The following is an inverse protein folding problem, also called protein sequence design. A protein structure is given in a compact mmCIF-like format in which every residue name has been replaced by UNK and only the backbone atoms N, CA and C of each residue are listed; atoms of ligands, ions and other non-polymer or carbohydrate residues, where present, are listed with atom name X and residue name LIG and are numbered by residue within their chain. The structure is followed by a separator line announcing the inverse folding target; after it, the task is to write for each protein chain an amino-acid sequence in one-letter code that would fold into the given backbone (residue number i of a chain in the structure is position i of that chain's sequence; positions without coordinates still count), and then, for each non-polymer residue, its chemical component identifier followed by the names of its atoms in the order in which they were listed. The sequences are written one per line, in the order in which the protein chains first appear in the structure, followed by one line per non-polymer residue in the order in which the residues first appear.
data_IF_537256724826
#
_entry.id   IF_537256724826
#
_cell.length_a   1.000
_cell.length_b   1.000
_cell.length_c   1.000
_cell.angle_alpha   90.00
_cell.angle_beta   90.00
_cell.angle_gamma   90.00
#
_symmetry.space_group_name_H-M   'P 1'
#
loop_
_entity.id
_entity.type
_entity.pdbx_description
1 polymer ?
#
# COMPACT_ATOMS: atom_id res chain seq x y z
N UNK A 1 48.27 34.26 -15.98
CA UNK A 1 46.76 35.57 -15.61
C UNK A 1 45.95 35.29 -16.05
N UNK A 2 45.26 34.37 -16.92
CA UNK A 2 44.15 34.14 -17.33
C UNK A 2 43.13 33.40 -17.29
N UNK A 3 43.88 32.25 -16.02
CA UNK A 3 42.87 31.54 -15.57
C UNK A 3 41.64 31.91 -14.18
N UNK A 4 42.68 33.24 -13.77
CA UNK A 4 41.91 33.81 -12.38
C UNK A 4 40.77 34.89 -12.65
N UNK A 5 40.55 35.15 -14.12
CA UNK A 5 38.97 35.56 -14.40
C UNK A 5 37.50 35.26 -14.84
N UNK A 6 38.20 34.03 -14.52
CA UNK A 6 36.55 33.15 -14.71
C UNK A 6 36.43 32.44 -13.54
N UNK A 7 36.01 32.84 -12.63
CA UNK A 7 35.56 32.59 -11.80
C UNK A 7 34.84 33.85 -10.87
N UNK A 8 34.50 34.42 -11.16
CA UNK A 8 32.92 35.42 -10.72
C UNK A 8 32.28 35.99 -11.61
N UNK A 9 30.68 35.30 -11.97
CA UNK A 9 29.33 35.47 -12.69
C UNK A 9 29.20 35.15 -13.81
N UNK A 10 29.30 33.88 -13.40
CA UNK A 10 28.24 32.91 -14.24
C UNK A 10 27.87 31.73 -13.97
N UNK A 11 27.37 31.32 -12.45
CA UNK A 11 27.16 30.23 -12.44
C UNK A 11 25.66 29.87 -13.15
N UNK A 12 25.96 29.03 -14.38
CA UNK A 12 24.63 28.49 -15.45
C UNK A 12 24.22 28.51 -14.65
N UNK A 13 22.31 29.23 -14.81
CA UNK A 13 21.10 28.85 -14.47
C UNK A 13 20.88 27.58 -14.18
N UNK A 14 21.14 26.18 -15.01
CA UNK A 14 21.25 25.00 -14.64
C UNK A 14 21.98 24.65 -13.16
N UNK A 15 23.28 25.21 -13.14
CA UNK A 15 23.59 24.69 -11.74
C UNK A 15 23.23 25.17 -10.74
N UNK A 16 22.66 26.52 -10.95
CA UNK A 16 21.96 27.07 -10.06
C UNK A 16 20.53 26.85 -9.35
N UNK A 17 19.52 25.98 -10.10
CA UNK A 17 19.04 25.42 -10.19
C UNK A 17 19.40 23.57 -9.33
N UNK A 18 20.24 23.60 -9.96
CA UNK A 18 20.89 22.04 -9.36
C UNK A 18 21.07 22.31 -8.07
N UNK A 19 21.63 23.46 -7.42
CA UNK A 19 22.12 23.84 -6.17
C UNK A 19 21.02 24.37 -5.19
N UNK A 20 19.97 24.74 -5.74
CA UNK A 20 18.28 25.27 -5.16
C UNK A 20 17.85 23.81 -4.92
N UNK A 21 17.83 22.84 -5.88
CA UNK A 21 17.13 21.46 -5.35
C UNK A 21 18.14 20.48 -4.43
N UNK A 22 19.55 20.76 -4.55
CA UNK A 22 20.08 20.18 -3.26
C UNK A 22 20.09 21.03 -2.05
N UNK A 23 19.63 22.34 -1.88
CA UNK A 23 19.48 23.42 -0.77
C UNK A 23 17.79 22.42 -0.37
N UNK A 24 17.10 22.50 -0.97
CA UNK A 24 15.87 22.12 -0.60
C UNK A 24 15.75 20.44 -0.26
N UNK A 25 16.74 20.01 -0.59
CA UNK A 25 17.01 18.41 -0.43
C UNK A 25 17.24 18.43 1.09
N UNK A 26 18.17 19.13 1.32
CA UNK A 26 18.95 18.95 2.57
C UNK A 26 17.92 20.09 3.29
N UNK A 27 17.55 20.71 2.96
CA UNK A 27 16.48 21.45 4.25
C UNK A 27 15.21 20.19 4.51
N UNK A 28 14.54 19.27 3.54
CA UNK A 28 13.64 18.83 3.84
C UNK A 28 14.75 17.30 4.69
N UNK A 29 15.70 17.07 4.29
CA UNK A 29 16.31 16.06 5.01
C UNK A 29 16.26 16.53 6.42
N UNK A 30 16.65 18.15 7.18
CA UNK A 30 16.82 18.06 8.40
C UNK A 30 15.32 18.70 8.67
N UNK A 31 14.39 18.42 8.29
CA UNK A 31 12.96 18.58 8.96
C UNK A 31 12.35 17.14 9.13
N UNK A 32 12.29 16.12 8.12
CA UNK A 32 12.13 14.89 8.67
C UNK A 32 12.94 14.41 9.79
N UNK A 33 14.68 14.96 9.82
CA UNK A 33 15.04 14.75 11.60
C UNK A 33 14.94 15.60 12.32
N UNK A 34 14.35 15.92 12.11
CA UNK A 34 13.81 17.43 13.13
C UNK A 34 12.42 16.59 13.64
N UNK A 35 11.70 16.03 12.77
CA UNK A 35 10.39 15.73 13.39
C UNK A 35 10.68 14.16 14.07
N UNK A 36 11.78 13.48 13.55
CA UNK A 36 11.63 12.66 13.93
C UNK A 36 12.73 12.37 14.99
N UNK A 37 13.51 13.53 15.48
CA UNK A 37 14.20 13.73 17.04
C UNK A 37 13.29 14.30 18.03
N UNK A 38 12.00 15.11 17.56
CA UNK A 38 11.58 15.65 18.64
C UNK A 38 10.61 14.25 19.55
N UNK A 39 11.31 13.90 20.97
CA UNK A 39 10.64 13.28 21.42
C UNK A 39 9.07 13.54 22.10
N UNK A 40 8.34 12.76 21.18
CA UNK A 40 6.58 12.88 21.82
C UNK A 40 6.57 12.17 22.78
N UNK A 41 6.64 13.49 23.92
CA UNK A 41 6.16 12.86 25.26
C UNK A 41 4.84 12.07 25.54
N UNK A 42 4.52 11.16 25.10
CA UNK A 42 3.21 10.36 25.34
C UNK A 42 3.47 9.11 25.94
N UNK A 43 3.03 8.79 27.17
CA UNK A 43 3.04 8.26 28.06
C UNK A 43 2.96 6.59 27.71
N UNK A 44 3.65 6.06 28.60
CA UNK A 44 4.21 4.61 27.87
C UNK A 44 2.18 3.73 28.20
N UNK A 45 1.98 3.34 27.03
CA UNK A 45 0.42 3.11 27.09
C UNK A 45 0.80 1.23 27.13
N UNK A 46 0.23 1.14 28.44
CA UNK A 46 0.48 -0.30 29.10
C UNK A 46 0.05 -1.13 28.10
N UNK A 47 0.55 -2.32 28.23
CA UNK A 47 -0.04 -3.30 27.18
C UNK A 47 -1.36 -4.11 28.47
N UNK A 48 -2.36 -3.80 27.80
CA UNK A 48 -3.23 -4.17 28.44
C UNK A 48 -3.64 -5.83 27.55
N UNK A 49 -3.13 -6.85 28.00
CA UNK A 49 -3.73 -8.07 27.28
C UNK A 49 -5.18 -7.83 26.58
N UNK A 50 -5.78 -7.25 26.22
CA UNK A 50 -7.39 -7.73 25.87
C UNK A 50 -7.62 -9.12 25.65
N UNK A 51 -8.53 -9.11 26.27
CA UNK A 51 -9.49 -10.64 26.18
C UNK A 51 -10.30 -10.39 25.02
N UNK A 52 -11.09 -11.38 24.11
CA UNK A 52 -11.76 -11.17 23.07
C UNK A 52 -13.22 -10.54 23.32
N UNK A 53 -13.35 -8.88 23.32
CA UNK A 53 -14.66 -8.50 23.47
C UNK A 53 -15.22 -8.49 21.66
N UNK A 54 -16.23 -8.97 21.33
CA UNK A 54 -17.08 -8.89 20.63
C UNK A 54 -16.97 -7.82 19.02
N UNK A 55 -17.19 -8.40 18.05
CA UNK A 55 -16.49 -7.25 16.75
C UNK A 55 -16.99 -6.16 16.67
N UNK A 56 -16.62 -5.22 16.47
CA UNK A 56 -16.78 -3.73 16.56
C UNK A 56 -16.31 -3.99 14.98
N UNK A 57 -17.65 -3.58 14.14
CA UNK A 57 -16.91 -2.60 12.83
C UNK A 57 -16.44 -1.74 13.62
N UNK A 58 -15.17 -1.64 12.62
CA UNK A 58 -14.19 -0.45 12.22
C UNK A 58 -15.17 0.71 12.02
N UNK A 59 -15.66 1.76 12.51
CA UNK A 59 -16.67 2.54 11.61
C UNK A 59 -14.71 3.89 11.40
N UNK A 60 -14.29 3.85 10.68
CA UNK A 60 -13.60 4.93 10.13
C UNK A 60 -14.18 6.12 10.55
N UNK A 61 -13.15 6.61 11.64
CA UNK A 61 -13.64 7.91 12.32
C UNK A 61 -14.10 8.77 11.76
N UNK A 62 -15.44 9.83 11.77
CA UNK A 62 -16.14 10.99 11.13
C UNK A 62 -14.42 12.15 11.12
N UNK A 63 -14.75 12.48 9.79
CA UNK A 63 -13.49 13.15 9.86
C UNK A 63 -14.21 14.97 10.75
N UNK A 64 -14.10 15.44 11.97
CA UNK A 64 -14.44 16.28 12.42
C UNK A 64 -13.91 17.65 12.15
N UNK A 65 -14.25 18.24 10.93
CA UNK A 65 -14.49 19.69 10.89
C UNK A 65 -15.19 20.92 11.59
N UNK A 66 -14.21 21.69 12.39
CA UNK A 66 -14.85 22.79 12.65
C UNK A 66 -15.68 23.72 12.14
N UNK A 67 -17.33 24.28 12.59
CA UNK A 67 -18.00 24.94 11.15
C UNK A 67 -17.16 26.20 10.51
N UNK A 68 -16.20 26.75 11.02
CA UNK A 68 -15.29 27.79 11.01
C UNK A 68 -14.17 27.07 9.60
N UNK A 69 -14.10 25.94 9.73
CA UNK A 69 -13.33 25.45 8.63
C UNK A 69 -13.98 24.58 7.56
N UNK A 70 -15.09 24.46 8.09
CA UNK A 70 -16.51 24.17 6.76
C UNK A 70 -16.94 25.60 6.23
N UNK A 71 -17.05 26.68 6.59
CA UNK A 71 -17.51 27.91 5.48
C UNK A 71 -16.19 28.42 5.21
N UNK A 72 -15.28 28.50 5.87
CA UNK A 72 -14.15 28.65 4.98
C UNK A 72 -13.93 28.00 3.39
N UNK A 73 -13.95 26.45 3.56
CA UNK A 73 -14.09 25.80 2.65
C UNK A 73 -14.81 25.88 1.45
N UNK A 74 -16.09 26.54 1.83
CA UNK A 74 -16.94 26.58 1.25
C UNK A 74 -16.96 27.74 0.03
N UNK A 75 -16.26 28.68 0.16
CA UNK A 75 -15.99 30.12 -0.55
C UNK A 75 -14.47 29.86 -0.87
N UNK A 76 -13.59 28.52 -1.23
CA UNK A 76 -12.64 28.41 -1.99
C UNK A 76 -13.34 27.89 -3.50
N UNK A 77 -12.38 27.97 -4.30
CA UNK A 77 -12.55 26.64 -5.41
C UNK A 77 -12.53 25.57 -5.17
N UNK A 78 -13.03 24.34 -6.38
CA UNK A 78 -12.89 23.12 -5.92
C UNK A 78 -11.45 22.38 -5.91
N UNK A 79 -11.25 21.66 -4.99
CA UNK A 79 -10.30 21.25 -4.46
C UNK A 79 -9.61 20.51 -6.06
N UNK A 80 -10.11 19.91 -6.44
CA UNK A 80 -10.07 20.15 -7.90
C UNK A 80 -8.98 21.02 -8.91
N UNK A 81 -9.41 22.25 -8.85
CA UNK A 81 -8.80 23.26 -9.37
C UNK A 81 -7.35 23.92 -8.74
N UNK A 82 -7.28 23.56 -7.66
CA UNK A 82 -6.18 23.85 -6.80
C UNK A 82 -4.46 23.68 -7.30
N UNK A 83 -3.50 24.67 -7.70
CA UNK A 83 -1.99 23.78 -8.20
C UNK A 83 -1.52 23.12 -7.35
N UNK A 84 -1.11 21.86 -7.96
CA UNK A 84 -0.87 20.55 -7.38
C UNK A 84 -0.09 20.83 -5.91
N UNK A 85 0.86 21.47 -5.66
CA UNK A 85 1.95 21.41 -4.33
C UNK A 85 0.37 21.55 -3.09
N UNK A 86 -0.28 22.71 -3.56
CA UNK A 86 -1.89 22.88 -2.50
C UNK A 86 -2.18 21.58 -2.32
N UNK A 87 -2.99 21.10 -3.46
CA UNK A 87 -3.41 19.83 -3.17
C UNK A 87 -3.01 18.92 -2.41
N UNK A 88 -1.39 18.77 -2.67
CA UNK A 88 -0.78 17.75 -2.14
C UNK A 88 -0.57 17.99 -0.47
N UNK A 89 -0.51 18.98 -0.11
CA UNK A 89 -0.20 19.78 1.29
C UNK A 89 -1.98 19.67 2.25
N UNK A 90 -2.87 19.44 1.46
CA UNK A 90 -4.26 19.85 2.33
C UNK A 90 -4.33 18.25 1.76
N UNK A 91 -4.39 17.21 0.99
CA UNK A 91 -4.08 15.73 0.97
C UNK A 91 -3.00 14.85 2.44
N UNK A 92 -2.09 15.97 2.72
CA UNK A 92 -1.15 15.08 3.68
C UNK A 92 -2.07 15.73 5.01
N UNK A 93 -2.82 17.15 5.28
CA UNK A 93 -3.79 17.65 6.30
C UNK A 93 -4.91 17.13 6.08
N UNK A 94 -5.32 16.36 5.49
CA UNK A 94 -7.22 15.77 5.74
C UNK A 94 -6.96 14.49 4.69
N UNK A 95 -5.89 13.86 5.64
CA UNK A 95 -5.83 12.09 4.96
C UNK A 95 -7.05 11.63 5.16
N UNK A 96 -7.86 11.64 6.09
CA UNK A 96 -9.08 10.85 6.40
C UNK A 96 -10.15 11.14 5.80
N UNK A 97 -10.39 12.50 5.79
CA UNK A 97 -11.05 12.85 4.63
C UNK A 97 -10.83 12.44 2.97
N UNK A 98 -9.82 12.22 2.85
CA UNK A 98 -9.21 11.80 1.54
C UNK A 98 -9.77 10.47 1.03
N UNK A 99 -9.33 9.85 2.05
CA UNK A 99 -9.83 8.32 2.03
C UNK A 99 -11.44 8.03 2.11
N UNK A 100 -12.06 8.85 3.09
CA UNK A 100 -13.33 9.22 3.04
C UNK A 100 -13.72 9.35 1.36
N UNK A 101 -13.75 9.99 0.83
CA UNK A 101 -14.01 10.65 -0.31
C UNK A 101 -14.04 9.47 -1.51
N UNK A 102 -12.75 8.46 -1.15
CA UNK A 102 -12.56 7.31 -2.42
C UNK A 102 -12.81 6.32 -2.39
N UNK A 103 -13.67 6.28 -0.95
CA UNK A 103 -14.22 5.03 -0.51
C UNK A 103 -15.38 4.65 0.07
N UNK A 104 -16.28 5.77 -0.12
CA UNK A 104 -17.64 6.12 -0.14
C UNK A 104 -18.74 5.28 -1.58
N UNK A 105 -18.38 4.85 -2.20
CA UNK A 105 -18.80 4.03 -3.32
C UNK A 105 -18.73 2.53 -2.94
N UNK A 106 -17.88 2.36 -2.22
CA UNK A 106 -17.63 0.76 -2.10
C UNK A 106 -18.25 0.08 -1.44
N UNK A 107 -18.22 -1.37 -1.80
CA UNK A 107 -18.94 -2.32 -0.87
C UNK A 107 -18.20 -2.86 0.14
N UNK A 108 -17.77 -2.20 1.55
CA UNK A 108 -16.77 -2.81 2.32
C UNK A 108 -17.08 -3.57 2.51
N UNK A 109 -16.21 -4.22 3.06
CA UNK A 109 -15.57 -5.94 3.89
C UNK A 109 -15.03 -5.24 5.02
N UNK A 110 -15.65 -5.60 5.91
CA UNK A 110 -14.85 -5.37 7.79
C UNK A 110 -13.63 -6.37 7.35
N UNK A 111 -12.35 -6.11 8.14
CA UNK A 111 -11.44 -7.39 8.03
C UNK A 111 -11.28 -8.42 8.85
N UNK A 112 -12.72 -8.73 9.48
CA UNK A 112 -12.72 -9.60 10.59
C UNK A 112 -14.20 -10.56 9.95
N UNK A 113 -14.40 -10.09 8.32
CA UNK A 113 -14.87 -10.87 7.61
C UNK A 113 -13.89 -11.52 6.09
N UNK A 114 -12.84 -10.70 6.34
CA UNK A 114 -11.65 -11.80 5.43
C UNK A 114 -10.92 -12.47 5.60
N UNK A 115 -11.33 -13.81 5.69
CA UNK A 115 -10.35 -15.12 5.84
C UNK A 115 -9.58 -14.30 6.32
N UNK A 116 -8.68 -15.59 7.45
CA UNK A 116 -7.43 -14.93 8.12
C UNK A 116 -6.12 -15.70 6.86
N UNK A 117 -6.53 -16.65 6.16
CA UNK A 117 -6.02 -17.50 5.06
C UNK A 117 -5.91 -16.47 4.41
N UNK A 118 -6.35 -15.83 3.67
CA UNK A 118 -6.63 -14.46 2.37
C UNK A 118 -5.52 -13.41 3.17
N UNK A 119 -5.53 -13.08 4.34
CA UNK A 119 -4.60 -11.62 5.24
C UNK A 119 -3.28 -12.50 5.27
N UNK A 120 -3.12 -14.04 5.46
CA UNK A 120 -1.81 -14.24 6.00
C UNK A 120 -1.15 -14.45 4.27
N UNK A 121 -1.66 -15.16 3.23
CA UNK A 121 -1.90 -14.88 1.83
C UNK A 121 -1.34 -13.56 1.12
N UNK A 122 -1.80 -12.44 1.34
CA UNK A 122 -1.47 -11.39 1.08
C UNK A 122 -0.32 -11.11 1.91
N UNK A 123 -0.05 -11.14 2.57
CA UNK A 123 1.24 -10.60 4.12
C UNK A 123 2.53 -11.43 3.50
N UNK A 124 2.13 -12.85 3.22
CA UNK A 124 3.51 -13.56 2.63
C UNK A 124 3.99 -13.10 1.54
N UNK A 125 3.11 -12.85 0.25
CA UNK A 125 4.09 -12.65 -0.72
C UNK A 125 4.18 -10.68 -1.13
N UNK A 126 3.36 -10.22 -0.41
CA UNK A 126 3.85 -8.82 -0.67
C UNK A 126 4.39 -7.76 0.61
N UNK A 127 4.48 -8.06 1.85
CA UNK A 127 4.93 -7.93 3.09
C UNK A 127 4.69 -8.96 3.87
N UNK A 128 5.83 -9.54 4.47
CA UNK A 128 5.96 -10.29 5.64
C UNK A 128 5.54 -9.70 6.94
N UNK A 129 6.11 -8.24 7.03
CA UNK A 129 6.78 -8.06 7.80
C UNK A 129 6.10 -6.25 8.69
N UNK A 130 4.82 -6.55 8.17
CA UNK A 130 4.42 -5.36 7.84
C UNK A 130 3.42 -5.21 8.96
N UNK A 131 3.38 -5.32 10.19
CA UNK A 131 3.15 -5.70 11.77
C UNK A 131 4.25 -4.80 12.43
N UNK A 132 5.47 -5.37 11.84
CA UNK A 132 6.62 -5.18 12.80
C UNK A 132 7.38 -3.89 12.22
N UNK A 133 7.08 -3.25 11.24
CA UNK A 133 7.87 -1.91 10.30
C UNK A 133 6.65 -1.06 10.23
N UNK A 134 7.82 0.29 10.26
CA UNK A 134 6.51 1.40 9.97
C UNK A 134 6.25 1.60 8.40
N UNK A 135 5.71 2.68 7.90
CA UNK A 135 5.53 2.78 6.29
C UNK A 135 6.42 2.56 5.49
N UNK A 136 7.52 2.63 5.79
CA UNK A 136 8.88 2.13 5.06
C UNK A 136 9.86 1.16 5.64
N UNK A 137 9.98 -0.17 4.60
CA UNK A 137 10.45 -1.40 5.61
C UNK A 137 12.16 -0.97 4.70
N UNK A 138 12.97 -0.11 5.67
CA UNK A 138 13.99 0.04 5.23
C UNK A 138 15.11 -1.52 5.22
N UNK A 139 14.92 -2.30 5.80
CA UNK A 139 15.77 -3.96 6.02
C UNK A 139 14.52 -4.48 4.60
N UNK A 140 13.71 -4.46 4.50
CA UNK A 140 13.11 -4.77 3.41
C UNK A 140 13.77 -4.71 1.81
N UNK A 141 14.07 -3.03 1.78
CA UNK A 141 14.86 -1.94 0.60
C UNK A 141 15.66 -2.79 0.09
N UNK A 142 16.50 -3.04 1.31
CA UNK A 142 18.41 -3.83 1.33
C UNK A 142 17.89 -5.09 0.47
N UNK A 143 17.35 -5.93 1.68
CA UNK A 143 17.01 -7.07 0.80
C UNK A 143 16.62 -7.61 -0.16
N UNK A 144 15.85 -6.70 -0.62
CA UNK A 144 15.03 -6.87 -1.93
C UNK A 144 16.65 -6.21 -3.16
N UNK A 145 17.09 -4.83 -2.73
CA UNK A 145 18.18 -4.66 -3.40
C UNK A 145 19.01 -5.70 -3.55
N UNK A 146 19.47 -6.43 -2.70
CA UNK A 146 20.48 -7.36 -2.67
C UNK A 146 20.09 -8.59 -3.41
N UNK A 147 18.85 -9.27 -3.23
CA UNK A 147 18.22 -10.16 -3.74
C UNK A 147 18.75 -9.63 -5.87
N UNK A 148 17.44 -8.77 -6.16
CA UNK A 148 17.94 -8.63 -7.30
C UNK A 148 19.10 -8.07 -8.10
N UNK A 149 20.19 -7.33 -7.19
CA UNK A 149 21.78 -7.16 -7.62
C UNK A 149 22.07 -9.05 -8.11
N UNK A 150 22.17 -9.79 -6.91
CA UNK A 150 22.33 -11.38 -7.14
C UNK A 150 21.90 -11.60 -8.47
N UNK A 151 20.52 -11.14 -8.82
CA UNK A 151 20.00 -12.03 -9.77
C UNK A 151 20.00 -11.30 -10.84
N UNK A 152 20.51 -10.57 -10.98
CA UNK A 152 20.56 -9.71 -12.36
C UNK A 152 19.12 -9.07 -12.95
N UNK A 153 18.28 -9.35 -12.49
CA UNK A 153 16.98 -8.81 -12.48
C UNK A 153 16.25 -8.55 -11.14
N UNK A 154 14.91 -7.56 -11.44
CA UNK A 154 13.95 -7.81 -10.70
C UNK A 154 13.05 -8.74 -10.54
N UNK A 155 13.35 -9.49 -9.11
CA UNK A 155 12.70 -10.80 -8.27
C UNK A 155 12.01 -10.36 -7.39
N UNK A 156 12.42 -8.82 -6.49
CA UNK A 156 11.41 -8.78 -5.13
C UNK A 156 11.08 -7.41 -5.33
N UNK A 157 9.95 -6.65 -4.88
CA UNK A 157 9.63 -5.66 -4.50
C UNK A 157 10.07 -5.42 -3.20
N UNK A 158 10.18 -4.01 -3.06
CA UNK A 158 10.56 -3.42 -1.45
C UNK A 158 9.38 -2.54 -1.06
N UNK A 159 8.54 -2.15 -1.92
CA UNK A 159 7.18 -1.57 -1.15
C UNK A 159 6.52 -1.87 -0.11
N UNK A 160 6.01 -1.78 0.58
CA UNK A 160 5.16 -1.60 1.67
C UNK A 160 3.63 -1.72 1.58
N UNK A 161 2.98 -3.10 1.89
CA UNK A 161 1.52 -2.41 1.89
C UNK A 161 0.86 -0.98 1.89
N UNK A 162 1.44 -0.51 2.65
CA UNK A 162 0.99 0.98 3.01
C UNK A 162 1.94 1.79 1.78
N UNK A 163 2.75 1.66 1.06
CA UNK A 163 2.97 2.12 0.19
C UNK A 163 2.66 2.21 -1.27
N UNK A 164 1.81 0.84 -1.28
CA UNK A 164 1.22 0.20 -2.99
C UNK A 164 -0.30 0.73 -2.32
N UNK A 165 -0.94 1.15 -0.87
CA UNK A 165 -2.29 1.66 -0.56
C UNK A 165 -2.09 2.82 -0.92
N UNK A 166 -1.23 3.44 -0.60
CA UNK A 166 -1.02 4.98 -0.47
C UNK A 166 -1.26 5.38 -2.28
N UNK A 167 0.07 4.52 -2.90
CA UNK A 167 -0.20 4.96 -4.11
C UNK A 167 -1.45 4.82 -4.99
N UNK A 168 -2.14 3.82 -4.97
CA UNK A 168 -3.58 3.54 -5.57
C UNK A 168 -4.61 4.21 -5.21
N UNK A 169 -4.33 4.72 -4.20
CA UNK A 169 -5.47 6.21 -3.82
C UNK A 169 -5.69 7.20 -3.67
N UNK A 170 -4.04 7.93 -4.28
CA UNK A 170 -3.73 8.89 -4.28
C UNK A 170 -2.52 9.72 -5.55
N UNK A 171 -2.23 8.93 -5.71
CA UNK A 171 -0.98 9.00 -6.72
C UNK A 171 -0.82 8.47 -8.02
N UNK A 172 -0.39 9.23 -9.25
CA UNK A 172 -0.61 8.42 -10.86
C UNK A 172 0.26 7.15 -10.79
N UNK A 173 -0.02 6.91 -11.75
CA UNK A 173 1.13 4.92 -12.04
C UNK A 173 2.16 5.50 -12.66
N UNK A 174 2.67 6.64 -12.83
CA UNK A 174 4.21 6.96 -13.05
C UNK A 174 5.62 6.48 -12.37
N UNK A 175 5.92 5.88 -12.96
CA UNK A 175 7.68 5.55 -12.09
C UNK A 175 8.58 6.63 -12.29
N UNK A 176 8.37 7.39 -11.32
CA UNK A 176 9.33 8.52 -11.13
C UNK A 176 9.55 8.74 -9.96
N UNK A 177 10.90 9.57 -9.26
CA UNK A 177 11.73 9.54 -8.19
C UNK A 177 10.76 10.33 -7.11
N UNK A 178 10.16 11.40 -7.82
CA UNK A 178 9.27 12.55 -7.12
C UNK A 178 8.20 11.67 -6.59
N UNK A 179 7.44 11.08 -7.89
CA UNK A 179 6.22 10.39 -7.45
C UNK A 179 6.68 9.28 -6.40
N UNK A 180 7.78 8.60 -6.14
CA UNK A 180 8.07 7.69 -5.18
C UNK A 180 8.68 8.31 -3.81
N UNK A 181 9.08 9.63 -3.67
CA UNK A 181 9.11 10.41 -2.30
C UNK A 181 7.37 10.56 -2.04
N UNK A 182 6.74 11.19 -2.79
CA UNK A 182 5.45 11.86 -2.48
C UNK A 182 5.10 10.66 -1.35
N UNK A 183 4.56 9.75 -2.68
CA UNK A 183 4.65 8.18 -1.82
C UNK A 183 4.40 7.54 -0.77
N UNK A 184 6.01 7.40 -0.13
CA UNK A 184 7.02 7.61 0.80
C UNK A 184 6.20 8.19 1.99
N UNK A 185 5.71 9.69 1.77
CA UNK A 185 5.87 11.08 2.90
C UNK A 185 4.03 10.69 3.16
N UNK A 186 3.42 10.31 1.96
CA UNK A 186 2.28 10.16 2.06
C UNK A 186 2.06 8.88 3.55
N UNK A 187 2.69 7.40 2.58
CA UNK A 187 2.64 6.59 3.48
C UNK A 187 2.59 6.66 5.26
N UNK A 188 3.67 7.89 5.68
CA UNK A 188 4.44 7.97 7.00
C UNK A 188 2.80 8.66 7.31
N UNK A 189 2.26 9.04 6.23
CA UNK A 189 0.82 10.17 7.10
C UNK A 189 -0.36 9.25 7.09
N UNK A 190 -0.53 8.27 6.75
CA UNK A 190 -1.75 7.16 6.59
C UNK A 190 -1.00 6.99 8.04
N UNK A 191 0.30 5.91 8.03
CA UNK A 191 0.40 5.21 9.95
C UNK A 191 0.25 6.28 10.97
N UNK A 192 0.05 7.41 10.64
CA UNK A 192 0.08 8.24 11.90
C UNK A 192 -1.76 8.35 12.20
N UNK A 193 -2.83 8.19 11.30
CA UNK A 193 -3.80 7.99 11.51
C UNK A 193 -4.64 6.48 11.31
N UNK A 194 -3.90 5.64 10.85
CA UNK A 194 -4.71 4.55 10.84
C UNK A 194 -3.57 3.35 11.32
N UNK A 195 -4.30 2.68 12.27
CA UNK A 195 -3.73 1.25 12.73
C UNK A 195 -3.34 0.44 11.34
N UNK A 196 -2.79 -0.61 11.23
CA UNK A 196 -2.27 -1.27 10.60
C UNK A 196 -3.68 -2.14 10.00
N UNK A 197 -4.15 -2.93 11.00
CA UNK A 197 -5.42 -3.56 10.93
C UNK A 197 -6.04 -2.76 9.52
N UNK A 198 -6.57 -1.35 10.40
CA UNK A 198 -7.44 -0.30 9.32
C UNK A 198 -6.57 -0.13 7.82
N UNK A 199 -5.48 0.02 7.81
CA UNK A 199 -4.57 0.20 6.77
C UNK A 199 -5.08 -1.42 5.56
N UNK A 200 -4.34 -2.56 6.23
CA UNK A 200 -5.02 -3.76 5.71
C UNK A 200 -6.34 -3.96 5.28
N UNK A 201 -7.40 -3.41 6.06
CA UNK A 201 -8.65 -3.34 5.77
C UNK A 201 -8.66 -2.55 4.64
N UNK A 202 -8.55 -0.98 4.88
CA UNK A 202 -8.26 -0.46 3.33
C UNK A 202 -8.19 -0.85 1.92
N UNK A 203 -6.63 -1.39 2.30
CA UNK A 203 -5.99 -2.06 0.97
C UNK A 203 -7.05 -2.93 0.36
N UNK A 204 -7.45 -4.14 1.19
CA UNK A 204 -8.35 -5.30 0.88
C UNK A 204 -9.80 -4.45 -0.06
N UNK A 205 -10.03 -3.37 0.33
CA UNK A 205 -11.47 -3.31 -0.05
C UNK A 205 -11.18 -2.31 -1.57
N UNK A 206 -9.48 -1.60 -1.70
CA UNK A 206 -9.45 -0.23 -2.62
C UNK A 206 -8.43 -1.14 -3.30
N UNK A 207 -7.89 -2.08 -3.18
CA UNK A 207 -6.65 -3.11 -4.08
C UNK A 207 -7.65 -3.29 -5.56
N UNK A 208 -6.89 -3.26 -6.52
CA UNK A 208 -7.53 -3.62 -8.08
C UNK A 208 -6.99 -5.10 -8.19
N UNK A 209 -8.20 -5.75 -8.80
CA UNK A 209 -7.49 -7.13 -9.22
C UNK A 209 -7.63 -8.16 -9.75
N UNK A 210 -7.57 -6.96 -10.90
CA UNK A 210 -8.14 -7.67 -12.21
C UNK A 210 -9.53 -7.88 -12.58
N UNK A 211 -9.80 -8.01 -14.32
CA UNK A 211 -10.92 -8.31 -14.81
C UNK A 211 -12.03 -7.13 -14.26
N UNK A 212 -11.27 -6.12 -14.25
CA UNK A 212 -12.50 -4.78 -13.46
C UNK A 212 -12.71 -4.86 -11.92
N UNK A 213 -12.51 -5.86 -11.35
CA UNK A 213 -12.59 -6.15 -9.62
C UNK A 213 -11.56 -5.48 -9.01
N UNK A 214 -12.05 -4.19 -8.43
CA UNK A 214 -11.58 -3.47 -7.27
C UNK A 214 -11.91 -4.06 -6.11
N UNK A 215 -11.68 -4.22 -5.21
CA UNK A 215 -11.82 -4.99 -3.85
C UNK A 215 -11.67 -5.98 -3.51
N UNK A 216 -11.94 -6.81 -2.16
CA UNK A 216 -12.26 -8.45 -2.28
C UNK A 216 -13.54 -8.79 -2.26
N UNK A 217 -14.46 -8.48 -2.24
CA UNK A 217 -15.71 -8.51 -2.54
C UNK A 217 -16.16 -8.85 -3.70
N UNK A 218 -15.65 -7.66 -4.76
CA UNK A 218 -16.05 -7.33 -5.86
C UNK A 218 -15.04 -8.92 -6.73
N UNK A 219 -14.06 -9.21 -6.33
CA UNK A 219 -12.74 -9.73 -6.18
C UNK A 219 -13.64 -11.51 -6.73
N UNK A 220 -13.81 -11.28 -5.58
CA UNK A 220 -14.21 -13.07 -4.76
C UNK A 220 -15.51 -13.15 -5.43
N UNK A 221 -16.24 -12.32 -5.95
CA UNK A 221 -17.39 -12.78 -6.85
C UNK A 221 -17.02 -13.06 -8.51
N UNK A 222 -16.58 -11.99 -8.82
CA UNK A 222 -15.98 -12.01 -10.27
C UNK A 222 -15.22 -13.65 -10.63
N UNK A 223 -13.99 -13.72 -9.74
CA UNK A 223 -13.64 -15.07 -9.47
C UNK A 223 -14.05 -16.50 -9.45
N UNK A 224 -14.67 -16.42 -8.20
CA UNK A 224 -15.71 -17.73 -7.84
C UNK A 224 -16.78 -17.78 -7.36
N UNK A 225 -17.63 -16.53 -7.97
CA UNK A 225 -18.99 -16.57 -7.67
C UNK A 225 -19.54 -16.96 -5.92
N UNK A 226 -18.27 -15.98 -5.03
CA UNK A 226 -18.75 -16.35 -3.25
C UNK A 226 -18.53 -14.96 -3.02
N UNK A 227 -18.74 -15.06 -1.51
CA UNK A 227 -18.29 -13.94 -0.66
C UNK A 227 -17.02 -14.12 -0.08
N UNK A 228 -16.54 -13.10 -0.06
CA UNK A 228 -15.05 -13.39 0.68
C UNK A 228 -14.88 -14.23 1.70
N UNK A 229 -15.54 -14.35 2.83
CA UNK A 229 -15.74 -15.26 4.09
C UNK A 229 -15.96 -16.63 3.34
N UNK A 230 -16.20 -17.09 2.76
CA UNK A 230 -16.52 -18.18 1.69
C UNK A 230 -15.27 -19.15 0.88
N UNK A 231 -14.11 -17.75 0.79
CA UNK A 231 -13.25 -18.54 0.12
C UNK A 231 -12.22 -19.65 1.11
N UNK A 232 -12.24 -20.50 -0.12
CA UNK A 232 -11.03 -21.16 0.84
C UNK A 232 -9.38 -21.02 0.55
N UNK A 233 -8.48 -21.66 0.69
CA UNK A 233 -6.91 -21.49 0.71
C UNK A 233 -7.02 -21.24 -0.54
N UNK A 234 -6.69 -22.11 -1.45
CA UNK A 234 -6.88 -22.38 -3.35
C UNK A 234 -6.91 -20.81 -3.62
N UNK A 235 -8.30 -20.72 -3.13
CA UNK A 235 -8.63 -19.23 -3.81
C UNK A 235 -8.23 -18.13 -3.21
N UNK A 236 -8.08 -17.83 -1.95
CA UNK A 236 -7.52 -16.77 -1.34
C UNK A 236 -5.46 -16.44 -1.76
N UNK A 237 -4.98 -17.66 -2.30
CA UNK A 237 -3.71 -17.87 -2.54
C UNK A 237 -3.62 -17.20 -4.32
N UNK A 238 -4.77 -17.27 -5.02
CA UNK A 238 -4.89 -16.49 -5.92
C UNK A 238 -5.20 -15.38 -6.04
N UNK A 239 -6.53 -14.59 -5.04
CA UNK A 239 -6.51 -13.41 -4.86
C UNK A 239 -5.16 -12.28 -4.59
N UNK A 240 -4.61 -13.42 -3.82
CA UNK A 240 -3.08 -12.45 -3.14
C UNK A 240 -2.18 -12.42 -3.89
N UNK A 241 -2.28 -13.03 -5.14
CA UNK A 241 -1.62 -13.38 -6.06
C UNK A 241 -1.81 -12.21 -7.14
N UNK A 242 -2.68 -11.78 -7.31
CA UNK A 242 -3.17 -10.78 -8.15
C UNK A 242 -2.39 -9.67 -7.96
N UNK A 243 -2.40 -8.54 -7.00
CA UNK A 243 -1.58 -7.20 -6.25
C UNK A 243 -0.60 -6.57 -7.78
N UNK A 244 0.31 -7.76 -7.54
CA UNK A 244 1.82 -8.13 -8.33
C UNK A 244 0.92 -7.78 -10.25
N UNK A 245 0.71 -8.18 -10.85
CA UNK A 245 0.02 -7.80 -12.21
C UNK A 245 -1.16 -8.43 -12.41
N UNK A 246 -2.27 -7.77 -12.45
CA UNK A 246 -3.81 -7.58 -12.21
C UNK A 246 -4.53 -8.62 -13.61
N UNK A 247 -3.84 -7.44 -14.50
CA UNK A 247 -4.14 -8.38 -15.88
C UNK A 247 -3.43 -9.31 -16.88
N UNK A 248 -2.50 -9.52 -16.12
CA UNK A 248 -1.20 -10.62 -16.93
C UNK A 248 -1.28 -12.13 -15.68
N UNK A 249 -2.06 -12.11 -14.69
CA UNK A 249 -2.68 -12.96 -13.73
C UNK A 249 -4.11 -13.23 -13.59
N UNK A 250 -4.50 -12.67 -14.19
CA UNK A 250 -6.00 -12.48 -14.21
C UNK A 250 -6.57 -14.46 -14.73
N UNK A 251 -7.07 -15.23 -14.14
CA UNK A 251 -7.32 -16.71 -13.71
C UNK A 251 -8.45 -16.48 -14.99
N UNK A 252 -8.82 -16.25 -15.20
CA UNK A 252 -10.08 -15.76 -16.67
C UNK A 252 -9.58 -16.18 -17.78
N UNK A 253 -8.01 -15.47 -17.80
CA UNK A 253 -7.72 -15.52 -19.43
C UNK A 253 -6.28 -16.03 -19.42
N UNK A 254 -5.56 -16.30 -18.46
CA UNK A 254 -4.14 -16.86 -17.97
C UNK A 254 -4.23 -17.90 -16.76
N UNK A 255 -5.09 -18.96 -16.95
CA UNK A 255 -4.66 -19.74 -15.77
C UNK A 255 -3.86 -20.49 -15.31
N UNK A 256 -2.69 -21.08 -16.25
CA UNK A 256 -1.67 -21.25 -16.08
C UNK A 256 -0.47 -20.46 -15.34
N UNK A 257 -0.36 -19.06 -15.72
CA UNK A 257 0.13 -18.22 -15.17
C UNK A 257 -0.51 -17.72 -14.17
N UNK A 258 -1.57 -17.72 -13.70
CA UNK A 258 -2.10 -17.48 -12.45
C UNK A 258 -1.76 -18.50 -11.27
N UNK A 259 -1.74 -20.08 -12.02
CA UNK A 259 -1.27 -21.42 -11.13
C UNK A 259 -0.20 -21.36 -10.82
N UNK A 260 0.94 -20.84 -11.63
CA UNK A 260 1.87 -20.76 -11.42
C UNK A 260 2.35 -19.65 -10.09
N UNK A 261 1.80 -18.58 -10.30
CA UNK A 261 1.97 -17.67 -9.07
C UNK A 261 1.38 -18.11 -7.97
N UNK A 262 -0.05 -18.78 -7.73
CA UNK A 262 -0.48 -19.63 -6.73
C UNK A 262 0.27 -19.87 -5.98
N UNK A 263 0.91 -21.13 -6.41
CA UNK A 263 2.28 -22.36 -5.73
C UNK A 263 2.93 -21.22 -4.85
N UNK A 264 3.97 -20.10 -5.98
CA UNK A 264 4.65 -19.28 -5.14
C UNK A 264 4.29 -18.90 -4.01
N UNK A 265 2.96 -18.20 -3.99
CA UNK A 265 2.32 -17.69 -2.80
C UNK A 265 1.90 -18.73 -1.95
N UNK A 266 1.91 -20.07 -2.09
CA UNK A 266 1.73 -21.00 -1.06
C UNK A 266 2.97 -21.41 -0.49
N UNK A 267 3.90 -21.49 -1.26
CA UNK A 267 5.48 -21.67 -0.88
C UNK A 267 5.78 -20.57 0.09
N UNK A 268 5.69 -19.45 -0.18
CA UNK A 268 5.80 -18.47 0.37
C UNK A 268 4.97 -18.46 1.77
N UNK A 269 4.23 -18.90 1.70
CA UNK A 269 2.97 -18.48 3.08
C UNK A 269 4.37 -20.19 4.28
N UNK A 270 4.24 -21.39 3.58
CA UNK A 270 5.05 -21.97 4.24
C UNK A 270 6.58 -22.01 4.93
N UNK A 271 7.43 -21.05 4.04
CA UNK A 271 8.60 -20.43 4.09
C UNK A 271 8.41 -19.19 5.63
N UNK A 272 7.38 -18.83 5.73
CA UNK A 272 6.77 -17.74 6.34
C UNK A 272 5.95 -18.31 7.70
N UNK A 273 6.09 -19.83 7.63
CA UNK A 273 4.89 -20.69 8.92
C UNK A 273 3.93 -20.30 9.13
N UNK A 274 2.71 -19.97 8.15
CA UNK A 274 1.66 -20.03 7.86
C UNK A 274 0.97 -21.17 7.68
N UNK A 275 1.48 -21.88 6.95
CA UNK A 275 0.78 -23.31 6.89
C UNK A 275 2.03 -24.10 6.29
N UNK A 276 1.98 -25.53 6.57
CA UNK A 276 2.58 -26.47 6.91
C UNK A 276 2.73 -27.30 5.28
N UNK A 277 3.98 -27.51 4.96
CA UNK A 277 4.31 -28.03 3.54
C UNK A 277 2.62 -28.73 2.71
N UNK A 278 2.92 -30.01 3.66
CA UNK A 278 1.81 -30.92 3.00
C UNK A 278 0.41 -30.50 2.91
N UNK A 279 0.19 -29.46 3.15
CA UNK A 279 -1.03 -28.63 3.04
C UNK A 279 -0.78 -27.71 1.97
N UNK A 280 0.22 -26.83 1.63
CA UNK A 280 0.63 -26.69 0.53
C UNK A 280 0.16 -27.27 -1.04
N UNK A 281 1.10 -28.62 -1.12
CA UNK A 281 1.35 -29.43 -2.05
C UNK A 281 -0.46 -30.02 -2.23
N UNK A 282 -1.42 -30.27 -1.17
CA UNK A 282 -2.29 -30.77 -1.65
C UNK A 282 -3.35 -29.46 -1.80
N UNK A 283 -3.00 -28.27 -1.21
CA UNK A 283 -4.20 -27.25 -1.95
C UNK A 283 -3.45 -26.76 -3.22
N UNK A 284 -2.05 -26.77 -3.53
CA UNK A 284 -1.92 -26.74 -4.81
C UNK A 284 -2.35 -27.12 -5.94
N UNK A 285 -2.19 -28.61 -5.72
CA UNK A 285 -3.06 -30.02 -6.71
C UNK A 285 -4.64 -29.74 -6.56
N UNK A 286 -5.16 -29.39 -5.74
CA UNK A 286 -6.61 -29.04 -5.62
C UNK A 286 -7.21 -28.35 -6.82
N UNK A 287 -8.08 -28.72 -7.76
CA UNK A 287 -8.68 -28.09 -8.55
C UNK A 287 -9.39 -26.80 -8.54
N UNK A 288 -9.53 -25.87 -8.88
CA UNK A 288 -10.09 -24.67 -8.49
C UNK A 288 -11.06 -24.57 -9.38
N UNK A 289 -12.16 -24.30 -8.85
CA UNK A 289 -13.41 -23.83 -9.85
C UNK A 289 -13.53 -22.63 -9.95
N UNK A 290 -13.67 -21.62 -11.20
CA UNK A 290 -14.15 -20.24 -11.53
C UNK A 290 -15.19 -19.90 -11.75
N UNK A 291 -15.78 -18.79 -11.77
CA UNK A 291 -17.55 -18.48 -11.95
C UNK A 291 -17.41 -18.19 -13.26
N UNK A 292 -16.61 -18.88 -14.24
CA UNK A 292 -17.12 -19.06 -15.78
C UNK A 292 -17.52 -20.39 -15.98
N UNK A 293 -17.39 -21.36 -14.80
CA UNK A 293 -17.09 -22.93 -15.35
C UNK A 293 -16.25 -23.53 -15.49
N UNK A 294 -14.99 -23.07 -15.92
CA UNK A 294 -13.85 -23.50 -16.00
C UNK A 294 -13.01 -23.77 -14.78
N UNK A 295 -12.16 -24.46 -14.62
CA UNK A 295 -11.35 -25.20 -14.11
C UNK A 295 -9.85 -24.87 -14.14
N UNK A 296 -9.22 -25.06 -13.21
CA UNK A 296 -7.52 -25.49 -13.39
C UNK A 296 -6.51 -25.93 -12.07
#
# INVERSE_FOLDING_TARGET
EILRCLVGSEMCIRDRKRYLMFKIFVIIIIAVGIFFWYPTSGDPIKKEILSPTTPHSVQLPPAEHSKATVFLLSILPPKQTWPDPIQKIWLSLNIEEAVQERTNDIEWVPITDIPIEMQQALLAIEDHNFYNHGAIDVDGILRATLVNITAGEVVQGGSTITQQLTKNLFLSQEQTLIRKTEEALLSLVMEQHYSKDQLLEIYFNTTYFGAGATGIKSAALTYFDKLPQEMQLAECAIIAALPYAPSALNPLENPEGCKKRQRLVLQTMVKRGYIGTTLAEKTSAEPVFLANGATF
#
